data_IF_202134097904
#
_entry.id   IF_202134097904
#
_cell.length_a   1.000
_cell.length_b   1.000
_cell.length_c   1.000
_cell.angle_alpha   90.00
_cell.angle_beta   90.00
_cell.angle_gamma   90.00
#
_symmetry.space_group_name_H-M   'P 1'
#
loop_
_entity.id
_entity.type
_entity.pdbx_description
1 polymer ?
#
# COMPACT_ATOMS: atom_id res chain seq x y z
N UNK A 1 7.25 -40.31 -13.16
CA UNK A 1 7.56 -40.48 -14.24
C UNK A 1 7.04 -39.46 -15.21
N UNK A 2 8.03 -38.28 -16.22
CA UNK A 2 7.43 -36.90 -17.17
C UNK A 2 7.37 -35.62 -15.84
N UNK A 3 7.96 -35.09 -15.94
CA UNK A 3 9.45 -34.31 -16.72
C UNK A 3 9.26 -33.45 -17.80
N UNK A 4 9.33 -32.29 -17.32
CA UNK A 4 9.97 -31.10 -18.10
C UNK A 4 9.18 -30.76 -18.77
N UNK A 5 8.32 -29.08 -19.07
CA UNK A 5 9.58 -28.41 -20.12
C UNK A 5 9.14 -26.75 -19.59
N UNK A 6 10.21 -26.03 -19.66
CA UNK A 6 10.31 -24.51 -20.33
C UNK A 6 9.88 -23.47 -19.42
N UNK A 7 10.19 -22.32 -19.04
CA UNK A 7 10.35 -21.26 -18.94
C UNK A 7 10.63 -20.45 -20.20
N UNK A 8 9.61 -19.59 -20.08
CA UNK A 8 9.64 -18.38 -21.41
C UNK A 8 10.27 -17.29 -20.50
N UNK A 9 10.69 -16.25 -21.05
CA UNK A 9 11.32 -15.45 -20.03
C UNK A 9 10.88 -13.99 -20.16
N UNK A 10 10.52 -13.11 -19.33
CA UNK A 10 9.74 -11.93 -18.93
C UNK A 10 10.39 -10.73 -19.73
N UNK A 11 9.59 -10.13 -20.69
CA UNK A 11 10.02 -9.11 -21.62
C UNK A 11 9.08 -7.63 -20.47
N UNK A 12 10.43 -6.64 -20.13
CA UNK A 12 9.99 -5.57 -19.28
C UNK A 12 9.44 -4.65 -21.09
N UNK A 13 8.52 -4.25 -20.22
CA UNK A 13 7.95 -3.35 -21.32
C UNK A 13 8.05 -1.59 -20.23
N UNK A 14 9.03 -0.71 -20.50
CA UNK A 14 8.60 0.46 -19.96
C UNK A 14 7.85 1.05 -20.05
N UNK A 15 7.17 1.47 -19.37
CA UNK A 15 5.97 2.74 -19.54
C UNK A 15 6.65 4.11 -19.77
N UNK A 16 6.30 4.55 -21.11
CA UNK A 16 6.53 6.03 -21.38
C UNK A 16 5.31 6.78 -21.63
N UNK A 17 5.12 7.85 -21.10
CA UNK A 17 4.51 8.60 -21.20
C UNK A 17 4.30 10.07 -22.63
N UNK A 18 3.36 9.98 -23.02
CA UNK A 18 3.75 10.84 -24.08
C UNK A 18 3.46 12.35 -23.66
N UNK A 19 3.85 13.30 -24.08
CA UNK A 19 4.00 14.63 -23.91
C UNK A 19 2.70 15.13 -24.80
N UNK A 20 1.66 15.99 -24.49
CA UNK A 20 1.19 16.34 -25.24
C UNK A 20 2.06 17.71 -26.09
N UNK A 21 1.61 17.63 -27.66
CA UNK A 21 1.58 18.31 -29.01
C UNK A 21 0.31 18.74 -29.82
N UNK A 22 0.27 20.07 -30.02
CA UNK A 22 -0.85 20.70 -30.99
C UNK A 22 -1.62 19.80 -31.91
N UNK A 23 -2.97 20.32 -32.32
CA UNK A 23 -3.34 20.05 -33.23
C UNK A 23 -3.31 21.22 -34.28
N UNK A 24 -2.94 20.15 -35.80
CA UNK A 24 -2.93 20.74 -36.56
C UNK A 24 -4.01 20.10 -37.55
N UNK A 25 -4.75 20.99 -38.04
CA UNK A 25 -5.95 20.40 -38.80
C UNK A 25 -5.77 19.92 -40.00
N UNK A 26 -5.33 19.17 -40.82
CA UNK A 26 -5.18 18.78 -41.91
C UNK A 26 -5.99 17.96 -42.34
N UNK A 27 -6.98 18.15 -43.66
CA UNK A 27 -8.09 17.25 -44.24
C UNK A 27 -6.88 16.33 -44.93
N UNK A 28 -7.17 15.47 -43.74
CA UNK A 28 -6.57 13.59 -44.49
C UNK A 28 -8.01 12.85 -45.18
N UNK A 29 -7.56 11.91 -46.32
CA UNK A 29 -8.57 11.05 -46.50
C UNK A 29 -9.01 10.14 -46.27
N UNK A 30 -10.51 9.90 -46.19
CA UNK A 30 -11.46 8.97 -45.74
C UNK A 30 -10.14 7.23 -44.46
N UNK A 31 -9.28 7.04 -45.63
CA UNK A 31 -8.00 5.85 -45.56
C UNK A 31 -7.17 6.17 -44.03
N UNK A 32 -6.98 7.45 -44.00
CA UNK A 32 -6.52 8.08 -42.60
C UNK A 32 -7.38 7.84 -41.55
N UNK A 33 -8.47 8.70 -41.40
CA UNK A 33 -9.35 8.24 -41.02
C UNK A 33 -10.07 7.21 -40.22
N UNK A 34 -9.63 6.21 -41.08
CA UNK A 34 -10.11 4.83 -40.63
C UNK A 34 -8.82 4.10 -40.06
N UNK A 35 -7.48 4.52 -40.79
CA UNK A 35 -6.42 3.95 -39.83
C UNK A 35 -6.14 4.66 -38.16
N UNK A 36 -6.51 5.85 -37.77
CA UNK A 36 -6.92 6.56 -36.54
C UNK A 36 -7.87 5.82 -36.15
N UNK A 37 -8.99 5.58 -36.31
CA UNK A 37 -10.35 4.73 -35.85
C UNK A 37 -9.73 3.12 -35.60
N UNK A 38 -9.01 2.73 -36.52
CA UNK A 38 -8.58 1.58 -36.02
C UNK A 38 -7.13 1.62 -35.02
N UNK A 39 -6.63 2.95 -34.90
CA UNK A 39 -5.97 2.85 -33.49
C UNK A 39 -6.59 3.04 -32.03
N UNK A 40 -7.94 3.64 -32.05
CA UNK A 40 -8.68 3.50 -31.25
C UNK A 40 -8.64 2.66 -30.67
N UNK A 41 -9.00 2.69 -28.98
CA UNK A 41 -9.56 1.30 -28.72
C UNK A 41 -10.84 1.19 -28.00
N UNK A 42 -11.41 2.52 -29.14
CA UNK A 42 -13.19 2.14 -28.74
C UNK A 42 -13.64 3.63 -29.37
N UNK A 43 -14.84 3.84 -29.49
CA UNK A 43 -15.50 4.91 -30.38
C UNK A 43 -15.67 6.47 -29.89
N UNK A 44 -16.02 7.10 -30.76
CA UNK A 44 -16.19 8.23 -29.80
C UNK A 44 -16.86 8.62 -28.60
N UNK A 45 -17.94 7.97 -28.47
CA UNK A 45 -18.70 7.68 -27.67
C UNK A 45 -18.69 6.04 -26.21
N UNK A 46 -17.44 5.71 -26.37
CA UNK A 46 -17.19 4.52 -25.59
C UNK A 46 -15.66 4.13 -25.75
N UNK A 47 -15.19 4.08 -24.62
CA UNK A 47 -14.01 3.09 -24.37
C UNK A 47 -14.10 2.25 -23.45
N UNK A 48 -12.88 1.07 -23.47
CA UNK A 48 -13.04 -0.05 -22.64
C UNK A 48 -12.24 0.28 -21.15
N UNK A 49 -12.84 -0.07 -20.53
CA UNK A 49 -12.27 0.15 -18.61
C UNK A 49 -10.86 -0.01 -19.62
N UNK A 50 -9.81 0.88 -18.21
CA UNK A 50 -8.30 0.90 -18.12
C UNK A 50 -7.77 -0.07 -17.34
N UNK A 51 -6.73 -0.74 -17.24
CA UNK A 51 -6.57 -1.19 -16.29
C UNK A 51 -5.88 0.21 -15.52
N UNK A 52 -6.66 0.77 -14.21
CA UNK A 52 -6.19 1.56 -13.40
C UNK A 52 -6.68 1.27 -11.71
N UNK A 53 -5.58 1.43 -10.79
CA UNK A 53 -6.76 1.14 -8.96
C UNK A 53 -7.11 2.37 -8.87
N UNK A 54 -8.65 2.46 -8.71
CA UNK A 54 -9.77 2.78 -8.35
C UNK A 54 -9.78 3.25 -6.28
N UNK A 55 -8.81 4.37 -6.21
CA UNK A 55 -8.84 4.56 -4.68
C UNK A 55 -10.18 5.03 -3.72
N UNK A 56 -11.08 5.54 -4.69
CA UNK A 56 -12.57 6.19 -4.27
C UNK A 56 -13.56 5.38 -4.32
N UNK A 57 -14.53 5.47 -3.43
CA UNK A 57 -15.82 5.00 -3.58
C UNK A 57 -16.78 5.46 -4.23
N UNK A 58 -17.64 4.89 -5.43
CA UNK A 58 -18.55 5.59 -6.40
C UNK A 58 -19.56 6.31 -5.62
N UNK A 59 -20.00 7.17 -5.67
CA UNK A 59 -21.57 7.64 -5.48
C UNK A 59 -22.45 6.62 -5.53
N UNK A 60 -23.34 6.76 -4.69
CA UNK A 60 -24.42 6.06 -5.08
C UNK A 60 -25.39 6.96 -6.00
N UNK A 61 -25.59 6.65 -7.31
CA UNK A 61 -26.86 7.13 -8.33
C UNK A 61 -27.93 6.37 -8.91
N UNK A 62 -29.36 7.25 -9.42
CA UNK A 62 -30.16 6.32 -9.53
C UNK A 62 -29.23 5.63 -11.53
N UNK A 63 -30.20 4.44 -11.49
CA UNK A 63 -30.36 3.47 -11.93
C UNK A 63 -29.98 4.15 -13.74
N UNK A 64 -30.91 5.51 -13.78
CA UNK A 64 -30.98 5.81 -15.08
C UNK A 64 -30.01 6.62 -15.57
N UNK A 65 -29.49 7.42 -14.55
CA UNK A 65 -28.85 8.39 -14.81
C UNK A 65 -27.12 8.10 -15.43
N UNK A 66 -26.85 6.68 -14.37
CA UNK A 66 -25.50 6.42 -14.90
C UNK A 66 -25.78 5.40 -16.45
N UNK A 67 -26.64 4.92 -16.34
CA UNK A 67 -26.93 4.59 -17.75
C UNK A 67 -26.85 5.35 -18.85
N UNK A 68 -27.64 6.60 -18.54
CA UNK A 68 -27.86 7.73 -19.78
C UNK A 68 -26.12 8.54 -19.85
N UNK A 69 -25.71 8.06 -18.40
CA UNK A 69 -24.21 8.70 -18.81
C UNK A 69 -23.32 7.99 -19.28
N UNK A 70 -23.74 6.38 -19.79
CA UNK A 70 -22.50 5.68 -20.55
C UNK A 70 -23.02 5.72 -21.96
N UNK A 71 -24.36 6.25 -22.01
CA UNK A 71 -24.50 6.68 -23.39
C UNK A 71 -25.46 5.64 -23.81
N UNK A 72 -26.44 4.51 -23.10
CA UNK A 72 -26.77 3.39 -23.30
C UNK A 72 -25.64 2.51 -23.70
N UNK A 73 -24.69 2.41 -23.66
CA UNK A 73 -23.72 1.25 -24.26
C UNK A 73 -23.32 0.52 -23.29
N UNK A 74 -22.96 -0.90 -22.87
CA UNK A 74 -22.29 -1.59 -22.18
C UNK A 74 -20.83 -0.71 -22.20
N UNK A 75 -20.63 -0.83 -20.51
CA UNK A 75 -19.31 0.08 -20.24
C UNK A 75 -17.93 -1.19 -20.80
N UNK A 76 -18.27 -2.60 -20.77
CA UNK A 76 -17.45 -3.43 -21.01
C UNK A 76 -17.16 -3.55 -22.18
N UNK A 77 -18.03 -3.35 -23.44
CA UNK A 77 -18.01 -4.22 -24.78
C UNK A 77 -18.44 -3.02 -25.50
N UNK A 78 -18.95 -2.05 -25.18
CA UNK A 78 -19.95 -1.19 -26.08
C UNK A 78 -21.09 -1.08 -27.05
N UNK A 79 -21.89 -2.24 -26.20
CA UNK A 79 -22.80 -2.91 -27.26
C UNK A 79 -23.86 -2.26 -26.81
N UNK A 80 -24.78 -1.62 -27.75
CA UNK A 80 -26.17 -0.94 -27.54
C UNK A 80 -26.62 -1.50 -26.52
N UNK A 81 -27.79 -1.01 -25.47
CA UNK A 81 -28.45 -1.16 -24.56
C UNK A 81 -29.36 -0.85 -24.51
N UNK A 82 -30.82 -1.06 -25.50
CA UNK A 82 -32.26 -0.62 -25.62
C UNK A 82 -32.71 -0.43 -24.56
N UNK A 83 -32.86 0.78 -24.32
CA UNK A 83 -33.61 1.29 -22.73
C UNK A 83 -34.76 0.93 -22.48
N UNK A 84 -35.79 0.10 -23.24
CA UNK A 84 -37.01 -0.17 -22.84
C UNK A 84 -37.17 -1.41 -22.67
N UNK A 85 -36.25 -2.64 -23.36
CA UNK A 85 -36.67 -3.80 -23.17
C UNK A 85 -35.18 -4.22 -22.08
N UNK A 86 -33.72 -3.84 -21.99
CA UNK A 86 -32.46 -4.74 -21.86
C UNK A 86 -32.66 -3.62 -20.50
N UNK A 87 -32.42 -2.10 -20.51
CA UNK A 87 -32.01 -1.75 -19.28
C UNK A 87 -31.87 -2.42 -18.10
N UNK A 88 -33.14 -2.97 -17.47
CA UNK A 88 -33.40 -4.02 -16.63
C UNK A 88 -32.22 -4.85 -16.30
N UNK A 89 -31.69 -6.03 -17.49
CA UNK A 89 -30.60 -7.03 -17.58
C UNK A 89 -29.36 -6.75 -17.50
N UNK A 90 -28.85 -5.12 -17.44
CA UNK A 90 -27.56 -4.76 -17.03
C UNK A 90 -27.20 -5.46 -15.51
N UNK A 91 -25.90 -5.46 -15.31
CA UNK A 91 -25.59 -5.40 -14.22
C UNK A 91 -24.33 -4.30 -13.66
N UNK A 92 -24.19 -4.24 -12.04
CA UNK A 92 -23.88 -3.00 -11.94
C UNK A 92 -22.40 -3.50 -11.21
N UNK A 93 -21.85 -3.14 -11.88
CA UNK A 93 -20.31 -3.38 -11.24
C UNK A 93 -19.25 -2.09 -10.16
N UNK A 94 -19.69 -2.56 -8.95
CA UNK A 94 -19.41 -1.61 -7.69
C UNK A 94 -18.12 -1.30 -8.14
N UNK A 95 -16.92 -2.15 -8.17
CA UNK A 95 -15.44 -1.14 -8.61
C UNK A 95 -15.59 0.23 -9.63
N UNK A 96 -16.12 -0.42 -10.81
CA UNK A 96 -16.46 0.99 -11.98
C UNK A 96 -17.52 1.78 -11.73
N UNK A 97 -18.31 1.45 -10.77
CA UNK A 97 -19.37 2.70 -11.10
C UNK A 97 -20.67 2.43 -12.29
N UNK A 98 -20.40 1.81 -12.84
CA UNK A 98 -21.07 1.65 -14.23
C UNK A 98 -22.14 0.15 -14.78
N UNK A 99 -22.57 -0.09 -15.52
CA UNK A 99 -23.74 -0.97 -15.82
C UNK A 99 -22.56 -1.76 -17.23
N UNK A 100 -23.20 -2.91 -17.04
CA UNK A 100 -22.35 -3.27 -17.81
C UNK A 100 -23.56 -5.21 -18.23
N UNK A 101 -23.33 -5.37 -19.66
CA UNK A 101 -24.35 -6.60 -20.16
C UNK A 101 -24.07 -7.97 -19.36
N UNK A 102 -24.90 -8.98 -19.93
CA UNK A 102 -24.63 -10.64 -18.95
C UNK A 102 -23.11 -10.91 -19.82
N UNK A 103 -22.39 -10.93 -20.75
CA UNK A 103 -21.32 -11.39 -21.41
C UNK A 103 -19.97 -10.41 -20.58
N UNK A 104 -20.16 -9.28 -19.82
CA UNK A 104 -19.54 -8.63 -19.45
C UNK A 104 -19.33 -8.71 -18.00
N UNK A 105 -20.11 -9.22 -16.89
CA UNK A 105 -20.79 -9.22 -15.79
C UNK A 105 -21.33 -10.53 -15.68
N UNK A 106 -20.54 -11.76 -15.06
CA UNK A 106 -20.74 -12.84 -14.77
C UNK A 106 -21.19 -12.96 -13.71
N UNK A 107 -21.52 -12.28 -12.86
CA UNK A 107 -22.01 -11.66 -10.98
C UNK A 107 -20.88 -12.58 -10.13
N UNK A 108 -19.75 -11.36 -10.26
CA UNK A 108 -18.60 -12.49 -9.93
C UNK A 108 -18.71 -11.02 -8.57
N UNK A 109 -17.94 -11.51 -7.48
CA UNK A 109 -17.80 -10.93 -6.20
C UNK A 109 -16.50 -10.81 -6.24
N UNK A 110 -16.39 -9.76 -5.59
CA UNK A 110 -14.88 -9.35 -4.98
C UNK A 110 -15.03 -7.86 -3.98
N UNK A 111 -13.69 -7.74 -3.18
CA UNK A 111 -13.52 -6.77 -1.87
C UNK A 111 -13.11 -5.70 -3.00
N UNK A 112 -13.25 -4.47 -2.63
CA UNK A 112 -13.62 -3.43 -3.39
C UNK A 112 -12.06 -2.80 -2.32
N UNK A 113 -10.93 -2.02 -3.19
CA UNK A 113 -10.05 -1.26 -2.61
C UNK A 113 -10.49 0.16 -1.86
N UNK A 114 -11.20 0.91 -2.90
CA UNK A 114 -11.85 1.85 -2.24
C UNK A 114 -12.66 2.22 -0.97
N UNK A 115 -13.70 0.98 -1.20
CA UNK A 115 -14.40 0.93 0.46
C UNK A 115 -13.66 0.54 1.56
N UNK A 116 -12.40 -0.85 1.26
CA UNK A 116 -11.41 -0.49 2.49
C UNK A 116 -10.70 0.38 3.13
N UNK A 117 -10.32 1.00 1.97
CA UNK A 117 -9.55 2.61 2.55
C UNK A 117 -9.90 3.40 2.67
N UNK A 118 -11.28 3.70 2.68
CA UNK A 118 -12.58 4.81 3.57
C UNK A 118 -13.07 4.37 4.24
N UNK A 119 -13.50 2.95 4.27
CA UNK A 119 -14.62 2.50 5.61
C UNK A 119 -14.20 1.83 6.37
N UNK A 120 -12.74 0.54 6.35
CA UNK A 120 -12.45 -0.20 6.42
C UNK A 120 -13.73 -1.90 6.20
N UNK A 121 -14.34 -1.73 5.08
CA UNK A 121 -15.24 -2.95 4.62
C UNK A 121 -14.54 -3.59 3.68
N UNK A 122 -14.84 -4.97 4.58
CA UNK A 122 -14.06 -5.60 3.41
C UNK A 122 -15.30 -7.09 2.96
N UNK A 123 -16.65 -6.66 2.65
CA UNK A 123 -17.70 -7.23 2.39
C UNK A 123 -17.14 -7.49 0.19
N UNK A 124 -17.67 -8.47 0.51
CA UNK A 124 -17.87 -8.71 -1.61
C UNK A 124 -18.42 -8.00 -2.10
N UNK A 125 -18.44 -7.45 -3.14
CA UNK A 125 -19.71 -6.43 -4.02
C UNK A 125 -19.68 -6.89 -5.44
N UNK A 126 -20.59 -7.04 -5.99
CA UNK A 126 -20.95 -7.60 -7.30
C UNK A 126 -19.94 -6.61 -8.56
N UNK A 127 -18.92 -7.15 -8.99
CA UNK A 127 -17.94 -6.50 -9.73
C UNK A 127 -17.78 -7.55 -11.77
N UNK A 128 -17.43 -6.53 -12.47
CA UNK A 128 -17.69 -6.74 -13.92
C UNK A 128 -16.30 -8.06 -13.76
N UNK A 129 -16.32 -8.74 -14.80
CA UNK A 129 -15.10 -10.02 -15.25
C UNK A 129 -13.97 -9.28 -15.45
N UNK A 130 -13.74 -7.83 -16.33
CA UNK A 130 -12.67 -7.19 -15.85
C UNK A 130 -12.37 -6.60 -14.77
N UNK A 131 -13.05 -6.06 -13.94
CA UNK A 131 -12.81 -5.52 -12.65
C UNK A 131 -12.68 -6.62 -11.74
N UNK A 132 -12.98 -8.01 -11.62
CA UNK A 132 -12.45 -9.21 -11.20
C UNK A 132 -11.58 -9.35 -11.29
N UNK A 133 -10.71 -9.39 -12.71
CA UNK A 133 -9.71 -9.91 -13.36
C UNK A 133 -8.33 -9.12 -12.53
N UNK A 134 -8.72 -7.54 -12.81
CA UNK A 134 -7.99 -7.06 -12.56
C UNK A 134 -7.27 -6.36 -10.41
N UNK A 135 -8.46 -7.30 -9.84
CA UNK A 135 -8.38 -6.66 -8.60
C UNK A 135 -7.75 -8.17 -7.96
N UNK A 136 -7.71 -9.23 -8.63
CA UNK A 136 -7.30 -10.70 -8.30
C UNK A 136 -6.00 -10.69 -8.51
N UNK A 137 -5.46 -9.53 -9.53
CA UNK A 137 -4.24 -9.83 -10.02
C UNK A 137 -2.97 -8.48 -8.95
N UNK A 138 -3.78 -8.11 -8.20
CA UNK A 138 -3.41 -6.66 -7.43
C UNK A 138 -3.30 -7.23 -6.04
N UNK A 139 -4.22 -8.61 -5.74
CA UNK A 139 -4.49 -8.95 -4.42
C UNK A 139 -2.99 -8.59 -3.27
N UNK A 140 -2.29 -9.78 -3.86
CA UNK A 140 -1.19 -9.74 -3.14
C UNK A 140 0.13 -8.53 -3.21
N UNK A 141 -0.13 -7.76 -4.02
CA UNK A 141 0.54 -6.96 -4.51
C UNK A 141 0.87 -5.74 -3.30
N UNK A 142 1.98 -5.32 -2.88
CA UNK A 142 2.11 -4.66 -2.01
C UNK A 142 2.27 -3.27 -2.54
N UNK A 143 1.23 -2.11 -2.72
CA UNK A 143 0.29 -1.26 -3.71
C UNK A 143 0.32 -0.04 -2.82
N UNK A 144 -0.16 -0.10 -1.61
CA UNK A 144 -1.33 0.55 -0.61
C UNK A 144 -0.34 1.28 0.40
N UNK A 145 0.32 2.53 0.23
CA UNK A 145 0.77 3.15 0.80
C UNK A 145 -0.13 4.10 1.70
N UNK A 146 -0.65 3.40 3.09
CA UNK A 146 -1.98 4.38 3.83
C UNK A 146 -1.93 5.31 4.64
N UNK A 147 -0.44 5.76 4.56
CA UNK A 147 -0.51 7.37 5.14
C UNK A 147 -0.33 8.37 3.96
N UNK A 148 -0.35 8.07 2.67
CA UNK A 148 -0.79 8.54 1.59
C UNK A 148 -2.34 8.77 1.04
N UNK A 149 -2.57 6.88 0.83
CA UNK A 149 -3.66 7.24 0.32
C UNK A 149 -5.48 6.84 1.28
N UNK A 150 -5.12 7.06 2.41
CA UNK A 150 -6.10 6.37 3.51
C UNK A 150 -5.62 6.46 5.12
N UNK A 151 -4.79 8.14 5.89
CA UNK A 151 -4.61 8.19 6.99
C UNK A 151 -5.53 8.00 7.51
N UNK A 152 -6.42 8.38 7.52
CA UNK A 152 -7.74 8.11 8.56
C UNK A 152 -7.80 7.09 9.24
N UNK A 153 -7.86 5.84 8.57
CA UNK A 153 -8.00 4.81 8.76
C UNK A 153 -7.30 3.84 10.24
N UNK A 154 -5.91 4.38 10.29
CA UNK A 154 -5.31 4.27 11.66
C UNK A 154 -6.16 4.79 12.57
N UNK A 155 -6.93 5.82 12.55
CA UNK A 155 -7.81 6.11 13.60
C UNK A 155 -9.24 5.15 13.66
N UNK A 156 -9.74 4.56 12.82
CA UNK A 156 -10.94 4.10 12.20
C UNK A 156 -10.96 2.33 12.71
N UNK A 157 -9.73 1.89 12.54
CA UNK A 157 -9.10 0.52 12.72
C UNK A 157 -8.28 0.48 13.81
N UNK A 158 -8.45 0.07 14.68
CA UNK A 158 -7.71 -0.58 16.02
C UNK A 158 -6.73 -1.70 15.92
N UNK A 159 -7.17 -2.47 15.01
CA UNK A 159 -6.52 -3.19 14.69
C UNK A 159 -5.45 -2.92 13.83
N UNK A 160 -5.64 -2.48 13.20
CA UNK A 160 -4.34 -1.35 12.40
C UNK A 160 -3.67 -0.77 12.83
N UNK A 161 -3.93 0.18 13.64
CA UNK A 161 -2.99 1.04 14.31
C UNK A 161 -2.30 -0.03 15.40
N UNK A 162 -2.51 -1.05 16.16
CA UNK A 162 -2.03 -2.18 16.88
C UNK A 162 -0.85 -2.77 16.35
N UNK A 163 -1.05 -3.14 15.02
CA UNK A 163 -0.54 -3.68 13.69
C UNK A 163 0.66 -2.65 13.31
N UNK A 164 0.01 -0.91 12.94
CA UNK A 164 1.52 -0.13 12.96
C UNK A 164 2.17 0.17 13.81
N UNK A 165 1.99 0.08 15.17
CA UNK A 165 3.25 -0.22 16.65
C UNK A 165 4.09 -1.02 16.35
N UNK A 166 3.29 -2.18 16.22
CA UNK A 166 3.85 -3.66 16.15
C UNK A 166 5.21 -3.39 15.03
N UNK A 167 4.65 -3.47 13.90
CA UNK A 167 5.28 -2.87 12.68
C UNK A 167 6.44 -1.76 12.86
N UNK A 168 6.26 -0.93 13.39
CA UNK A 168 7.78 0.03 13.90
C UNK A 168 8.78 -0.86 14.92
N UNK A 169 8.30 -1.40 15.32
CA UNK A 169 9.07 -2.46 16.52
C UNK A 169 9.77 -3.05 15.87
N UNK A 170 8.75 -3.87 14.85
CA UNK A 170 9.81 -5.21 14.14
C UNK A 170 10.52 -4.68 13.08
N UNK A 171 10.37 -3.61 12.22
CA UNK A 171 11.32 -2.99 11.46
C UNK A 171 12.70 -2.01 12.14
N UNK A 172 12.37 -1.71 13.56
CA UNK A 172 13.77 -1.47 14.51
C UNK A 172 14.12 -2.73 15.09
N UNK A 173 14.02 -3.91 15.30
CA UNK A 173 14.26 -4.75 15.79
C UNK A 173 15.18 -5.40 14.69
N UNK A 174 14.39 -5.74 13.56
CA UNK A 174 14.95 -6.65 12.22
C UNK A 174 16.53 -5.76 11.73
N UNK A 175 16.54 -4.54 12.27
CA UNK A 175 17.60 -3.60 11.67
C UNK A 175 19.13 -4.00 12.85
N UNK A 176 18.50 -3.74 13.74
CA UNK A 176 19.65 -4.39 15.01
C UNK A 176 20.26 -5.85 14.67
N UNK A 177 19.13 -6.84 14.17
CA UNK A 177 19.45 -8.19 14.10
C UNK A 177 20.24 -8.65 12.86
N UNK A 178 20.08 -7.55 11.77
CA UNK A 178 21.16 -7.30 10.69
C UNK A 178 22.17 -7.28 10.77
N UNK A 179 23.15 -6.74 12.07
CA UNK A 179 24.30 -6.03 12.36
C UNK A 179 24.95 -7.16 13.39
N UNK A 180 23.60 -7.86 14.15
CA UNK A 180 24.49 -9.04 15.06
C UNK A 180 25.12 -10.06 13.90
N UNK A 181 26.16 -10.88 14.42
CA UNK A 181 26.37 -12.07 13.37
C UNK A 181 26.26 -13.32 14.18
N UNK A 182 24.87 -13.27 15.37
CA UNK A 182 24.25 -14.29 16.09
C UNK A 182 23.08 -14.39 15.79
N UNK A 183 22.27 -13.57 15.07
CA UNK A 183 20.78 -13.62 15.01
C UNK A 183 20.13 -14.45 13.47
N UNK A 184 21.22 -14.70 13.00
CA UNK A 184 20.61 -16.01 11.61
C UNK A 184 19.69 -16.55 11.49
N UNK A 185 19.66 -17.25 12.72
CA UNK A 185 18.41 -18.23 13.30
C UNK A 185 17.48 -17.39 13.39
N UNK A 186 16.94 -15.82 14.14
CA UNK A 186 15.99 -15.16 14.37
C UNK A 186 15.62 -14.32 13.25
N UNK A 187 16.22 -14.20 12.25
CA UNK A 187 16.77 -13.05 11.03
C UNK A 187 15.48 -14.61 10.13
N UNK A 188 15.76 -15.55 9.98
CA UNK A 188 14.52 -16.59 9.40
C UNK A 188 13.33 -16.54 9.86
N UNK A 189 13.08 -16.30 10.93
CA UNK A 189 11.94 -16.42 11.10
C UNK A 189 10.69 -15.42 10.71
N UNK A 190 11.81 -14.18 10.81
CA UNK A 190 10.85 -13.32 9.85
C UNK A 190 10.25 -13.61 8.67
N UNK A 191 11.04 -14.70 7.66
CA UNK A 191 10.44 -15.18 6.67
C UNK A 191 8.95 -15.20 6.68
N UNK A 192 7.98 -15.41 8.28
CA UNK A 192 6.86 -16.03 8.30
C UNK A 192 6.21 -14.76 7.67
N UNK A 193 6.42 -13.95 7.96
CA UNK A 193 6.10 -12.32 7.66
C UNK A 193 6.42 -11.93 5.68
N UNK A 194 5.29 -11.63 5.12
CA UNK A 194 5.95 -11.13 3.81
C UNK A 194 7.47 -9.79 4.18
N UNK A 195 8.35 -9.36 3.55
CA UNK A 195 8.99 -8.68 3.72
C UNK A 195 8.78 -7.67 3.56
N UNK A 196 7.64 -6.91 2.88
CA UNK A 196 7.68 -5.42 2.61
C UNK A 196 6.87 -5.02 4.29
N UNK A 197 6.25 -5.59 4.73
CA UNK A 197 5.91 -5.43 6.13
C UNK A 197 6.92 -4.87 7.19
N UNK A 198 7.75 -5.75 7.38
CA UNK A 198 9.38 -5.80 7.67
C UNK A 198 10.30 -4.85 7.24
N UNK A 199 9.93 -4.40 6.31
CA UNK A 199 11.08 -3.57 5.82
C UNK A 199 11.02 -1.82 5.38
N UNK A 200 9.51 -1.91 5.19
CA UNK A 200 8.90 -0.78 5.03
C UNK A 200 7.52 0.16 5.76
N UNK A 201 7.04 0.68 6.22
CA UNK A 201 6.20 1.17 7.09
C UNK A 201 5.01 1.84 6.60
N UNK A 202 3.88 1.26 6.83
CA UNK A 202 2.30 1.87 5.90
C UNK A 202 1.86 1.21 4.58
N UNK A 203 3.45 0.66 3.93
CA UNK A 203 3.07 -0.29 2.75
C UNK A 203 2.40 -1.87 2.76
N UNK A 204 1.25 -2.00 2.04
CA UNK A 204 0.20 -3.07 2.64
C UNK A 204 -0.37 -3.25 1.28
N UNK A 205 -0.71 -4.16 0.90
CA UNK A 205 -1.09 -5.21 -0.03
C UNK A 205 -3.01 -5.39 0.47
N UNK A 206 -3.60 -6.25 -0.28
CA UNK A 206 -5.35 -6.16 -0.26
C UNK A 206 -5.35 -7.26 0.72
N UNK A 207 -4.76 -8.07 0.53
CA UNK A 207 -4.63 -9.53 1.46
C UNK A 207 -3.69 -9.50 2.62
N UNK A 208 -2.44 -8.62 2.65
CA UNK A 208 -2.30 -8.13 4.35
C UNK A 208 -3.35 -7.37 5.41
N UNK A 209 -3.86 -6.31 4.52
CA UNK A 209 -5.46 -5.61 5.45
C UNK A 209 -6.10 -6.53 5.73
N UNK A 210 -6.82 -7.27 5.08
CA UNK A 210 -7.43 -8.99 5.60
C UNK A 210 -7.08 -9.87 6.91
N UNK A 211 -5.58 -10.16 6.82
CA UNK A 211 -4.92 -10.80 7.52
C UNK A 211 -5.00 -9.67 8.44
N UNK A 212 -4.48 -8.59 8.65
CA UNK A 212 -4.95 -7.41 9.97
C UNK A 212 -6.15 -7.56 10.42
N UNK A 213 -7.34 -7.40 9.47
CA UNK A 213 -8.44 -7.38 10.07
C UNK A 213 -8.96 -8.70 11.15
N UNK A 214 -7.94 -9.70 10.48
CA UNK A 214 -8.43 -11.08 10.69
C UNK A 214 -7.53 -11.53 12.33
N UNK A 215 -7.25 -10.44 12.33
CA UNK A 215 -5.69 -10.54 13.46
C UNK A 215 -4.72 -11.78 13.06
N UNK A 216 -4.88 -12.68 12.43
CA UNK A 216 -3.41 -13.48 11.60
C UNK A 216 -2.05 -12.67 11.73
N UNK A 217 -1.86 -11.52 10.87
CA UNK A 217 -0.89 -11.20 11.21
C UNK A 217 -0.01 -10.22 12.43
N UNK A 218 -1.17 -9.95 13.30
CA UNK A 218 -0.89 -9.46 14.53
C UNK A 218 -0.13 -10.61 15.46
N UNK A 219 -0.62 -12.08 15.32
CA UNK A 219 -0.45 -13.38 16.14
C UNK A 219 0.53 -13.44 15.80
N UNK A 220 1.17 -13.98 14.21
CA UNK A 220 2.47 -13.99 13.96
C UNK A 220 3.61 -12.96 13.84
N UNK A 221 3.22 -11.57 14.13
CA UNK A 221 4.30 -10.41 14.24
C UNK A 221 4.36 -10.55 15.52
N UNK A 222 3.32 -10.76 16.48
CA UNK A 222 3.84 -10.75 17.97
C UNK A 222 5.20 -12.10 17.95
N UNK A 223 4.84 -13.25 17.53
CA UNK A 223 5.43 -14.22 17.93
C UNK A 223 7.08 -14.00 17.64
N UNK A 224 7.08 -13.51 16.06
CA UNK A 224 8.14 -12.87 15.69
C UNK A 224 9.27 -11.99 16.59
N UNK A 225 8.31 -11.14 16.81
CA UNK A 225 8.59 -10.04 17.75
C UNK A 225 9.45 -10.69 19.26
N UNK A 226 8.56 -11.41 19.84
CA UNK A 226 9.35 -11.86 21.06
C UNK A 226 10.80 -13.11 20.94
N UNK A 227 10.71 -13.92 19.91
CA UNK A 227 11.62 -14.35 19.50
C UNK A 227 12.73 -13.18 19.48
N UNK A 228 12.59 -12.43 18.36
CA UNK A 228 13.68 -11.60 18.54
C UNK A 228 13.60 -10.91 19.51
N UNK A 229 13.14 -10.13 20.52
CA UNK A 229 13.60 -9.58 21.82
C UNK A 229 14.18 -10.82 22.49
N UNK A 230 14.05 -11.45 22.74
CA UNK A 230 14.52 -12.87 23.46
C UNK A 230 15.93 -12.69 22.96
N UNK A 231 16.17 -13.21 22.15
CA UNK A 231 17.66 -12.83 20.91
C UNK A 231 18.39 -12.01 21.37
N UNK A 232 17.71 -10.20 21.57
CA UNK A 232 18.43 -9.05 21.75
C UNK A 232 18.88 -9.19 23.32
N UNK A 233 18.20 -9.36 24.39
CA UNK A 233 18.23 -9.91 25.77
C UNK A 233 19.34 -10.70 26.24
N UNK A 234 19.35 -11.75 25.63
CA UNK A 234 20.02 -12.79 25.83
C UNK A 234 22.05 -12.64 24.84
N UNK A 235 21.65 -11.42 23.67
CA UNK A 235 23.12 -11.49 22.81
C UNK A 235 24.23 -10.29 22.98
N UNK A 236 24.98 -10.75 23.77
CA UNK A 236 25.68 -9.73 24.28
C UNK A 236 25.74 -8.70 23.03
N UNK A 237 26.11 -9.01 22.16
CA UNK A 237 26.34 -8.25 20.35
C UNK A 237 25.52 -7.45 20.11
N UNK A 238 24.12 -8.21 20.73
CA UNK A 238 22.71 -6.72 20.44
C UNK A 238 23.18 -5.97 21.38
N UNK A 239 23.36 -6.33 22.95
CA UNK A 239 23.22 -5.71 23.71
C UNK A 239 24.20 -4.04 23.79
N UNK A 240 25.49 -4.73 23.46
CA UNK A 240 26.49 -3.69 22.95
C UNK A 240 26.54 -2.75 21.46
N UNK A 241 25.30 -3.36 20.54
CA UNK A 241 25.86 -3.27 19.48
C UNK A 241 25.09 -1.31 19.23
N UNK A 242 23.59 -1.54 19.37
CA UNK A 242 22.73 -0.75 19.04
C UNK A 242 22.06 -0.19 20.49
N UNK A 243 22.01 -0.41 21.81
CA UNK A 243 21.45 0.41 22.91
C UNK A 243 21.93 1.49 23.28
N UNK A 244 21.16 2.08 22.99
CA UNK A 244 21.39 3.77 23.92
C UNK A 244 21.25 4.34 25.98
N UNK A 245 21.87 5.01 25.63
CA UNK A 245 22.08 5.20 27.38
C UNK A 245 21.49 6.74 27.59
N UNK A 246 20.48 6.59 28.42
CA UNK A 246 19.65 7.66 28.47
C UNK A 246 20.53 9.25 28.60
N UNK A 247 20.90 10.23 28.22
CA UNK A 247 21.61 11.37 28.65
C UNK A 247 20.93 11.78 29.86
N UNK A 248 19.51 12.19 29.82
CA UNK A 248 19.51 12.76 31.25
C UNK A 248 19.31 11.77 32.41
N UNK A 249 18.71 10.94 32.26
CA UNK A 249 19.39 10.18 33.89
C UNK A 249 20.55 9.81 34.29
N UNK A 250 21.19 9.45 33.01
CA UNK A 250 22.63 8.76 32.69
C UNK A 250 22.58 7.27 33.59
N UNK A 251 20.97 6.84 33.64
CA UNK A 251 21.17 4.95 34.11
C UNK A 251 22.17 4.10 33.27
N UNK A 252 21.96 2.86 34.30
CA UNK A 252 22.91 2.45 33.65
C UNK A 252 21.67 1.08 32.11
N UNK A 253 20.74 1.53 32.42
CA UNK A 253 19.87 1.02 31.37
C UNK A 253 19.91 1.45 29.98
N UNK A 254 20.13 -0.13 29.54
CA UNK A 254 20.37 0.03 27.96
C UNK A 254 18.70 0.22 27.35
N UNK A 255 18.60 1.34 26.86
CA UNK A 255 17.12 1.36 25.64
C UNK A 255 17.22 1.09 24.15
N UNK A 256 16.52 0.41 24.18
CA UNK A 256 16.51 0.22 22.10
C UNK A 256 15.13 0.85 21.66
N UNK A 257 15.23 1.27 20.57
CA UNK A 257 14.29 1.75 19.84
C UNK A 257 12.81 1.25 19.83
N UNK A 258 13.03 0.15 19.86
CA UNK A 258 11.42 -0.68 19.63
C UNK A 258 10.98 -0.95 21.17
N UNK A 259 11.08 -0.59 22.06
CA UNK A 259 10.83 -1.00 23.78
C UNK A 259 9.87 1.12 23.89
N UNK A 260 9.00 0.90 23.23
CA UNK A 260 8.08 2.19 22.72
C UNK A 260 7.16 2.56 24.11
N UNK A 261 7.00 1.33 25.06
CA UNK A 261 6.37 1.68 26.33
C UNK A 261 7.40 2.87 27.31
N UNK A 262 8.75 2.39 27.37
CA UNK A 262 9.80 2.99 28.00
C UNK A 262 10.66 3.82 27.65
N UNK A 263 10.55 4.04 26.06
CA UNK A 263 11.49 4.57 25.13
C UNK A 263 11.18 6.25 24.06
N UNK A 264 11.42 7.05 24.58
CA UNK A 264 11.03 7.96 23.02
C UNK A 264 12.12 8.08 22.21
N UNK A 265 12.04 8.39 21.22
CA UNK A 265 13.13 8.84 20.25
C UNK A 265 12.91 10.20 19.95
N UNK A 266 13.83 10.81 19.89
CA UNK A 266 13.93 12.62 19.18
C UNK A 266 13.76 12.39 17.91
N UNK A 267 13.32 13.26 17.26
CA UNK A 267 12.15 13.20 15.84
C UNK A 267 13.25 13.67 14.99
N UNK A 268 14.61 15.10 14.83
CA UNK A 268 15.37 15.11 14.56
C UNK A 268 16.83 14.09 14.23
N UNK A 269 17.03 13.86 15.64
CA UNK A 269 18.75 13.50 16.13
C UNK A 269 18.29 11.30 15.95
N UNK A 270 17.15 10.78 16.03
CA UNK A 270 16.80 9.67 16.52
C UNK A 270 17.33 8.76 17.76
N UNK A 271 18.01 9.86 18.53
CA UNK A 271 18.34 8.65 19.92
C UNK A 271 17.19 8.58 20.94
N UNK A 272 17.24 7.74 21.21
CA UNK A 272 16.63 7.53 22.72
C UNK A 272 16.58 7.68 23.91
N UNK A 273 15.49 8.10 24.31
CA UNK A 273 15.63 8.59 26.29
C UNK A 273 14.28 8.09 26.75
N UNK A 274 14.68 8.05 28.16
CA UNK A 274 13.44 7.58 28.37
C UNK A 274 11.99 8.38 28.25
N UNK A 275 10.53 8.09 27.98
CA UNK A 275 9.55 8.57 27.77
C UNK A 275 9.43 9.18 28.91
N UNK A 276 9.95 9.07 30.56
CA UNK A 276 9.83 9.58 31.69
C UNK A 276 10.47 10.83 31.78
N UNK A 277 11.65 10.79 30.41
CA UNK A 277 12.98 11.99 30.53
C UNK A 277 12.45 13.06 29.61
N UNK A 278 12.00 12.32 28.73
CA UNK A 278 11.98 13.04 27.50
C UNK A 278 10.27 13.69 27.23
N UNK A 279 10.14 14.33 27.95
CA UNK A 279 9.08 15.47 28.29
C UNK A 279 9.03 16.68 27.60
N UNK A 280 9.37 17.90 27.99
CA UNK A 280 8.83 19.17 27.72
C UNK A 280 10.05 20.19 27.45
N UNK A 281 11.72 19.11 27.39
CA UNK A 281 12.82 19.58 27.49
C UNK A 281 13.48 19.92 25.93
N UNK A 282 14.22 20.72 25.48
CA UNK A 282 14.74 20.06 23.81
C UNK A 282 15.92 19.18 24.22
N UNK A 283 16.30 18.08 22.89
CA UNK A 283 17.14 17.19 22.70
C UNK A 283 18.26 17.71 22.94
N UNK A 284 18.82 16.91 23.91
CA UNK A 284 20.48 17.41 24.76
C UNK A 284 21.09 17.32 23.50
N UNK A 285 20.87 16.16 22.62
CA UNK A 285 22.13 16.23 21.52
C UNK A 285 21.87 16.88 20.57
N UNK A 286 20.81 17.40 19.54
CA UNK A 286 20.63 18.24 19.12
C UNK A 286 20.62 19.57 19.29
N UNK A 287 20.55 20.21 20.55
CA UNK A 287 21.15 21.21 21.12
C UNK A 287 22.74 21.33 20.83
N UNK A 288 23.51 20.58 21.67
CA UNK A 288 25.02 20.21 20.89
C UNK A 288 25.27 19.87 19.47
N UNK A 289 24.69 19.58 18.81
CA UNK A 289 24.66 19.56 16.78
C UNK A 289 24.52 20.89 16.84
N UNK A 290 23.57 21.93 17.17
CA UNK A 290 23.07 23.07 16.73
C UNK A 290 24.66 23.73 16.78
N UNK A 291 25.00 24.56 18.48
CA UNK A 291 26.09 24.56 18.62
C UNK A 291 27.41 24.25 18.19
N UNK A 292 27.55 23.13 17.73
CA UNK A 292 28.48 22.66 16.69
C UNK A 292 29.04 23.31 15.47
N UNK A 293 27.60 23.21 15.05
CA UNK A 293 27.24 23.67 13.71
C UNK A 293 27.26 25.21 13.22
N UNK A 294 27.31 25.93 14.56
CA UNK A 294 27.03 27.61 14.77
C UNK A 294 28.50 28.07 14.46
N UNK A 295 29.38 26.83 15.70
CA UNK A 295 30.59 27.33 15.57
C UNK A 295 31.56 27.41 14.09
N UNK A 296 31.64 26.53 13.50
CA UNK A 296 31.66 26.19 12.38
C UNK A 296 31.23 27.21 11.39
N UNK A 297 30.03 27.56 11.34
CA UNK A 297 29.76 28.70 10.39
C UNK A 297 30.52 29.85 10.86
N UNK A 298 30.78 30.22 12.01
CA UNK A 298 31.37 31.73 12.86
C UNK A 298 33.13 31.31 12.75
N UNK A 299 33.48 30.04 12.26
CA UNK A 299 34.85 30.21 11.56
C UNK A 299 34.95 30.41 10.49
N UNK A 300 34.29 29.92 9.31
CA UNK A 300 34.49 29.99 8.51
C UNK A 300 33.95 31.11 7.50
N UNK A 301 33.85 32.35 8.56
CA UNK A 301 33.61 33.63 7.90
C UNK A 301 34.80 34.81 8.32
#
# INVERSE_FOLDING_TARGET
RCSSSQVCPATEIPITFPLDTACLVTRGGLSEEIRQKSRMRGTLNWAPPRFQIIFNVQPTQRRSDVIASQHFLCAGCGTEVEPRKFSKLLRYCEYLGRYFCDGCHSSGESVIPGRVLSRWDFRCYPVCVFSKQLLDSIWEQPLFKLNVVAKSLYGQAKELQRFRELQEQLISIKKLLRACRLSDGVLAEFQQLPSHLTDELHLFSMDDLIKVKRGQLVTTAKAVFRSATDHVEACEVCQFGAGFICEFCRGQDVLFPFQTDICTRCQDCRTCFHTACFRDEPCPRCARLQIRKSLQETAST
#
